data_IF_800342672438
#
_entry.id   IF_800342672438
#
_cell.length_a   1.000
_cell.length_b   1.000
_cell.length_c   1.000
_cell.angle_alpha   90.00
_cell.angle_beta   90.00
_cell.angle_gamma   90.00
#
_symmetry.space_group_name_H-M   'P 1'
#
loop_
_entity.id
_entity.type
_entity.pdbx_description
1 polymer ?
#
# COMPACT_ATOMS: atom_id res chain seq x y z
N UNK A 1 19.44 -17.63 -44.47
CA UNK A 1 18.26 -17.98 -44.32
C UNK A 1 17.68 -18.23 -43.03
N UNK A 2 18.52 -19.36 -42.40
CA UNK A 2 18.67 -19.31 -40.97
C UNK A 2 18.26 -18.28 -39.89
N UNK A 3 19.24 -17.55 -39.80
CA UNK A 3 19.41 -16.48 -38.98
C UNK A 3 18.29 -16.07 -38.70
N UNK A 4 17.75 -15.63 -40.03
CA UNK A 4 16.12 -14.55 -39.88
C UNK A 4 15.00 -15.50 -38.93
N UNK A 5 15.34 -16.72 -39.32
CA UNK A 5 14.33 -17.44 -38.67
C UNK A 5 14.90 -18.03 -36.79
N UNK A 6 15.71 -17.89 -36.97
CA UNK A 6 16.36 -18.04 -35.10
C UNK A 6 16.30 -16.47 -34.37
N UNK A 7 16.65 -15.71 -35.32
CA UNK A 7 15.95 -14.15 -34.38
C UNK A 7 14.39 -14.17 -34.28
N UNK A 8 13.44 -14.45 -35.04
CA UNK A 8 11.89 -14.43 -35.08
C UNK A 8 11.96 -15.54 -33.54
N UNK A 9 12.58 -16.93 -33.65
CA UNK A 9 12.25 -17.64 -32.65
C UNK A 9 12.72 -17.52 -31.38
N UNK A 10 13.72 -16.59 -31.34
CA UNK A 10 14.13 -15.42 -30.20
C UNK A 10 13.17 -14.47 -29.82
N UNK A 11 12.39 -13.76 -30.62
CA UNK A 11 11.66 -12.79 -30.08
C UNK A 11 10.11 -13.19 -29.30
N UNK A 12 9.86 -14.06 -30.22
CA UNK A 12 9.00 -14.74 -30.02
C UNK A 12 8.54 -15.67 -29.07
N UNK A 13 9.71 -16.33 -28.34
CA UNK A 13 10.27 -16.63 -27.07
C UNK A 13 9.97 -15.62 -25.42
N UNK A 14 10.83 -14.25 -26.22
CA UNK A 14 11.11 -13.07 -25.51
C UNK A 14 9.58 -12.33 -24.96
N UNK A 15 8.70 -12.51 -25.87
CA UNK A 15 7.22 -12.29 -25.86
C UNK A 15 6.30 -12.98 -24.91
N UNK A 16 6.36 -14.04 -25.01
CA UNK A 16 5.92 -15.52 -24.28
C UNK A 16 6.11 -14.95 -22.63
N UNK A 17 7.62 -15.42 -22.30
CA UNK A 17 8.60 -15.04 -21.21
C UNK A 17 7.67 -13.64 -20.86
N UNK A 18 7.73 -12.72 -21.72
CA UNK A 18 6.92 -11.21 -21.08
C UNK A 18 5.36 -11.77 -20.27
N UNK A 19 4.59 -11.97 -21.19
CA UNK A 19 3.13 -12.46 -20.94
C UNK A 19 2.84 -13.15 -19.66
N UNK A 20 3.64 -14.51 -19.18
CA UNK A 20 3.78 -15.13 -18.33
C UNK A 20 3.91 -14.13 -17.05
N UNK A 21 4.95 -13.34 -16.90
CA UNK A 21 5.55 -12.74 -15.63
C UNK A 21 4.23 -11.65 -15.80
N UNK A 22 3.18 -11.14 -16.70
CA UNK A 22 2.50 -10.65 -16.28
C UNK A 22 1.33 -11.12 -15.21
N UNK A 23 0.81 -12.48 -15.35
CA UNK A 23 -0.39 -13.35 -14.84
C UNK A 23 0.87 -13.74 -13.26
N UNK A 24 0.86 -12.27 -12.50
CA UNK A 24 0.83 -12.16 -11.01
C UNK A 24 0.14 -12.99 -10.18
N UNK A 25 0.28 -13.28 -9.01
CA UNK A 25 -0.64 -14.35 -8.31
C UNK A 25 -1.76 -13.56 -8.02
N UNK A 26 -3.08 -13.92 -8.09
CA UNK A 26 -4.70 -13.90 -8.37
C UNK A 26 -4.16 -13.50 -6.60
N UNK A 27 -4.56 -12.44 -5.82
CA UNK A 27 -4.94 -12.68 -4.41
C UNK A 27 -6.25 -13.09 -4.20
N UNK A 28 -5.89 -14.35 -3.51
CA UNK A 28 -7.72 -14.87 -3.09
C UNK A 28 -8.11 -13.33 -2.10
N UNK A 29 -9.17 -13.17 -2.60
CA UNK A 29 -10.08 -12.29 -2.08
C UNK A 29 -11.02 -12.88 -0.82
N UNK A 30 -10.43 -13.80 0.40
CA UNK A 30 -10.96 -14.11 1.32
C UNK A 30 -11.54 -12.57 2.35
N UNK A 31 -12.81 -12.94 2.42
CA UNK A 31 -13.22 -11.72 3.31
C UNK A 31 -13.08 -11.81 4.42
N UNK A 32 -13.03 -10.83 5.57
CA UNK A 32 -12.38 -11.31 6.68
C UNK A 32 -13.89 -10.89 7.78
N UNK A 33 -13.83 -12.27 8.53
CA UNK A 33 -15.00 -12.73 9.61
C UNK A 33 -15.16 -11.03 10.26
N UNK A 34 -16.89 -10.71 10.30
CA UNK A 34 -17.25 -9.37 10.90
C UNK A 34 -16.75 -8.31 10.68
N UNK A 35 -16.53 -7.66 9.33
CA UNK A 35 -16.29 -6.66 8.77
C UNK A 35 -17.82 -5.48 8.79
N UNK A 36 -17.56 -4.73 8.92
CA UNK A 36 -18.81 -3.45 9.08
C UNK A 36 -19.57 -3.00 7.72
N UNK A 37 -20.55 -3.44 7.47
CA UNK A 37 -21.42 -2.76 6.34
C UNK A 37 -21.30 -1.61 6.40
N UNK A 38 -22.14 -0.98 7.13
CA UNK A 38 -21.99 0.73 7.39
C UNK A 38 -21.46 1.16 6.72
N UNK A 39 -21.65 2.60 5.85
CA UNK A 39 -20.46 3.44 5.63
C UNK A 39 -19.83 4.43 6.41
N UNK A 40 -18.61 4.00 6.65
CA UNK A 40 -17.69 4.92 7.30
C UNK A 40 -17.19 6.47 6.87
N UNK A 41 -17.38 7.06 7.59
CA UNK A 41 -16.75 8.73 7.36
C UNK A 41 -15.00 8.13 6.50
N UNK A 42 -15.43 8.76 5.09
CA UNK A 42 -14.20 8.38 4.40
C UNK A 42 -13.10 9.18 4.45
N UNK A 43 -13.13 9.91 5.17
CA UNK A 43 -12.04 10.55 6.00
C UNK A 43 -10.55 9.86 6.06
N UNK A 44 -10.91 8.65 6.86
CA UNK A 44 -9.66 7.94 7.32
C UNK A 44 -9.55 6.55 7.07
N UNK A 45 -9.48 6.02 6.17
CA UNK A 45 -9.60 4.23 5.31
C UNK A 45 -8.32 4.02 4.87
N UNK A 46 -7.45 3.33 5.35
CA UNK A 46 -6.22 3.14 5.12
C UNK A 46 -6.25 1.40 4.08
N UNK A 47 -5.09 1.41 3.68
CA UNK A 47 -5.03 0.00 2.59
C UNK A 47 -3.70 -0.61 3.99
N UNK A 48 -4.01 -1.75 4.15
CA UNK A 48 -3.17 -3.05 5.47
C UNK A 48 -3.13 -3.89 4.44
N UNK A 49 -1.82 -4.00 4.09
CA UNK A 49 -0.86 -5.26 3.63
C UNK A 49 0.13 -6.02 4.65
N UNK A 50 -0.36 -7.44 4.04
CA UNK A 50 0.61 -8.54 4.67
C UNK A 50 0.96 -9.91 4.19
N UNK A 51 1.89 -10.06 3.90
CA UNK A 51 2.01 -11.35 2.82
C UNK A 51 1.08 -11.23 1.28
N UNK A 52 0.56 -11.90 1.17
CA UNK A 52 -0.20 -12.01 0.04
C UNK A 52 -2.07 -11.20 0.40
N UNK A 53 -2.15 -10.52 1.62
CA UNK A 53 -3.73 -10.27 1.95
C UNK A 53 -3.41 -8.81 2.27
N UNK A 54 -4.56 -8.34 1.80
CA UNK A 54 -5.24 -6.61 1.88
C UNK A 54 -6.25 -6.61 2.51
N UNK A 55 -6.46 -5.68 3.12
CA UNK A 55 -7.65 -5.35 4.22
C UNK A 55 -7.94 -3.34 3.97
N UNK A 56 -9.16 -3.04 4.02
CA UNK A 56 -9.62 -1.66 3.86
C UNK A 56 -9.82 -1.17 5.97
N UNK A 57 -9.02 -0.99 5.92
CA UNK A 57 -8.80 -0.47 7.56
C UNK A 57 -9.11 0.88 8.11
N UNK A 58 -10.18 1.07 9.03
CA UNK A 58 -9.82 2.50 9.68
C UNK A 58 -9.47 2.19 10.97
N UNK A 59 -8.37 3.20 11.08
CA UNK A 59 -7.57 2.99 12.62
C UNK A 59 -8.53 3.36 13.95
N UNK A 60 -8.18 2.85 14.78
CA UNK A 60 -8.78 3.34 15.99
C UNK A 60 -7.43 3.31 16.70
N UNK A 61 -7.71 4.77 17.77
CA UNK A 61 -6.80 5.02 18.79
C UNK A 61 -6.90 4.09 19.56
N UNK A 62 -6.13 2.74 19.98
CA UNK A 62 -6.22 2.18 21.21
C UNK A 62 -4.55 2.74 22.13
N UNK A 63 -4.41 1.99 23.69
CA UNK A 63 -2.83 1.98 24.11
C UNK A 63 -2.45 0.73 23.78
N UNK A 64 -1.83 0.84 23.90
CA UNK A 64 -0.58 -0.15 23.33
C UNK A 64 0.82 -0.21 22.60
N UNK A 65 1.45 -0.74 22.12
CA UNK A 65 2.31 -1.24 20.72
C UNK A 65 1.66 -1.64 19.90
N UNK A 66 0.75 -1.64 19.75
CA UNK A 66 0.13 -2.27 18.26
C UNK A 66 -1.27 -1.33 17.68
N UNK A 67 -0.59 -1.37 15.69
CA UNK A 67 -1.50 -0.49 15.34
C UNK A 67 -3.35 -1.47 15.68
N UNK A 68 -4.32 -0.79 15.30
CA UNK A 68 -5.52 -1.51 15.19
C UNK A 68 -6.01 -0.68 14.07
N UNK A 69 -7.59 -1.29 13.59
CA UNK A 69 -8.02 -0.51 12.70
C UNK A 69 -9.55 -1.30 12.61
N UNK A 70 -10.20 -0.99 12.12
CA UNK A 70 -11.63 -1.66 11.98
C UNK A 70 -12.07 -1.92 10.14
N UNK A 71 -11.72 -3.53 9.97
CA UNK A 71 -12.34 -3.89 8.52
C UNK A 71 -13.40 -3.55 8.17
N UNK A 72 -13.25 -3.15 6.89
CA UNK A 72 -14.07 -2.46 5.66
C UNK A 72 -14.64 -3.43 4.60
N UNK A 73 -15.84 -3.57 4.34
CA UNK A 73 -15.79 -4.01 3.06
C UNK A 73 -15.66 -3.43 1.88
N UNK A 74 -14.69 -4.12 0.90
CA UNK A 74 -14.18 -2.74 -0.17
C UNK A 74 -15.58 -2.39 -1.04
N UNK A 75 -16.26 -3.39 -1.20
CA UNK A 75 -17.62 -3.23 -2.28
C UNK A 75 -18.26 -1.59 -1.76
N UNK A 76 -18.06 -1.47 -0.63
CA UNK A 76 -18.82 -0.31 -0.50
C UNK A 76 -18.21 0.77 -0.55
N UNK A 77 -16.68 0.87 -0.98
CA UNK A 77 -15.47 1.92 -0.71
C UNK A 77 -15.43 2.48 -2.55
N UNK A 78 -16.36 3.62 -2.88
CA UNK A 78 -16.26 4.27 -3.71
C UNK A 78 -14.76 4.82 -4.19
N UNK A 79 -14.22 4.81 -3.41
CA UNK A 79 -13.02 5.97 -3.30
C UNK A 79 -11.72 5.36 -2.88
N UNK A 80 -10.86 5.25 -2.86
CA UNK A 80 -9.27 4.85 -2.84
C UNK A 80 -8.34 5.67 -2.06
N UNK A 81 -7.99 5.48 -1.26
CA UNK A 81 -7.19 6.57 -0.73
C UNK A 81 -5.55 6.15 -0.22
N UNK A 82 -4.64 7.34 0.05
CA UNK A 82 -3.33 7.39 -0.20
C UNK A 82 -2.60 6.95 0.83
N UNK A 83 -3.32 6.02 1.54
CA UNK A 83 -2.36 5.55 2.84
C UNK A 83 -2.25 3.90 3.07
N UNK A 84 -0.96 3.73 2.91
CA UNK A 84 -0.75 2.49 2.92
C UNK A 84 0.10 1.70 3.95
N UNK A 85 -0.35 0.81 4.61
CA UNK A 85 0.55 0.27 5.79
C UNK A 85 0.91 -1.01 5.14
N UNK A 86 2.08 -1.60 5.12
CA UNK A 86 2.76 -2.81 5.22
C UNK A 86 3.22 -3.31 6.57
N UNK A 87 2.73 -4.84 6.68
CA UNK A 87 3.14 -5.46 8.46
C UNK A 87 4.03 -7.20 7.30
N UNK A 88 4.91 -7.45 8.19
CA UNK A 88 5.08 -8.84 7.94
C UNK A 88 6.08 -9.62 9.51
N UNK A 89 5.46 -11.01 9.59
CA UNK A 89 4.62 -11.63 8.52
C UNK A 89 3.43 -11.67 8.75
N UNK A 90 2.66 -11.87 7.97
CA UNK A 90 1.19 -12.21 8.00
C UNK A 90 0.62 -13.20 9.54
N UNK A 91 1.48 -13.86 10.16
CA UNK A 91 0.92 -14.41 10.76
C UNK A 91 0.85 -13.35 12.17
N UNK A 92 1.38 -12.31 12.20
CA UNK A 92 1.04 -11.26 13.06
C UNK A 92 0.11 -10.22 13.47
N UNK A 93 -0.60 -10.96 12.22
CA UNK A 93 -2.18 -10.49 11.95
C UNK A 93 -2.71 -11.38 12.36
N UNK A 94 -3.87 -10.39 13.73
CA UNK A 94 -5.29 -10.69 14.26
C UNK A 94 -6.13 -10.46 14.11
N UNK A 95 -7.22 -10.54 13.70
CA UNK A 95 -8.46 -10.44 12.82
C UNK A 95 -9.34 -10.72 14.29
N UNK A 96 -10.14 -9.92 15.11
CA UNK A 96 -11.50 -10.65 15.73
C UNK A 96 -12.13 -9.64 15.96
N UNK A 97 -13.55 -9.85 16.23
CA UNK A 97 -14.82 -9.00 15.61
C UNK A 97 -14.78 -7.59 14.85
N UNK A 98 -14.10 -8.14 13.51
CA UNK A 98 -14.02 -7.01 12.38
C UNK A 98 -12.88 -5.71 13.44
N UNK A 99 -11.65 -6.62 13.67
CA UNK A 99 -10.74 -5.63 14.02
C UNK A 99 -9.51 -6.08 13.61
N UNK A 100 -8.95 -5.38 12.49
CA UNK A 100 -7.67 -6.38 12.58
C UNK A 100 -6.80 -5.82 13.52
N UNK A 101 -5.37 -6.38 13.90
CA UNK A 101 -4.57 -5.64 15.44
C UNK A 101 -3.18 -6.47 14.67
N UNK A 102 -1.99 -5.83 15.09
CA UNK A 102 -0.60 -6.01 14.64
C UNK A 102 0.53 -5.43 15.14
N UNK A 103 1.12 -5.51 16.20
CA UNK A 103 2.16 -5.12 17.22
C UNK A 103 2.91 -4.24 16.02
N UNK A 104 3.37 -3.10 16.37
CA UNK A 104 4.25 -1.94 16.04
C UNK A 104 5.42 -2.37 15.30
N UNK A 105 5.90 -3.34 16.03
CA UNK A 105 7.69 -3.98 15.67
C UNK A 105 7.57 -4.72 14.31
N UNK A 106 6.07 -5.14 13.88
CA UNK A 106 5.78 -5.87 12.76
C UNK A 106 5.43 -4.89 11.59
N UNK A 107 4.79 -3.79 11.60
CA UNK A 107 5.05 -3.02 10.77
C UNK A 107 6.06 -2.55 9.86
N UNK A 108 6.57 -2.74 8.66
CA UNK A 108 7.74 -2.77 7.84
C UNK A 108 7.91 -1.38 7.12
N UNK A 109 6.70 -0.93 7.02
CA UNK A 109 6.34 0.21 5.68
C UNK A 109 5.48 0.96 6.02
N UNK A 110 5.35 2.35 5.88
CA UNK A 110 4.03 2.88 5.56
C UNK A 110 4.19 4.20 4.45
N UNK A 111 3.32 4.26 3.92
CA UNK A 111 3.36 4.78 2.49
C UNK A 111 2.10 6.16 2.36
N UNK A 112 2.60 7.06 2.39
CA UNK A 112 1.20 8.56 2.40
C UNK A 112 1.64 9.24 0.97
N UNK A 113 0.85 8.91 -0.02
CA UNK A 113 0.73 9.20 -1.58
C UNK A 113 0.55 10.67 -1.47
N UNK A 114 -0.20 10.98 -0.74
CA UNK A 114 -1.04 12.54 0.07
C UNK A 114 0.04 13.11 -0.16
N UNK A 115 1.77 13.35 0.07
CA UNK A 115 2.26 13.82 -0.13
C UNK A 115 2.96 14.03 -1.50
N UNK A 116 2.51 15.31 -2.10
CA UNK A 116 2.56 15.79 -3.70
C UNK A 116 4.67 15.87 -3.41
N UNK A 117 4.99 15.21 -4.20
CA UNK A 117 6.97 16.00 -4.75
C UNK A 117 6.97 17.00 -4.69
N UNK A 118 5.75 18.08 -5.32
CA UNK A 118 6.14 18.85 -5.32
C UNK A 118 6.22 20.06 -4.29
N UNK A 119 5.52 19.56 -2.98
CA UNK A 119 5.17 19.89 -1.91
C UNK A 119 6.72 19.54 -0.74
N UNK A 120 7.25 18.42 -1.25
CA UNK A 120 8.82 17.86 -1.33
C UNK A 120 9.38 19.36 -1.22
N UNK A 121 9.38 19.85 -2.61
CA UNK A 121 10.74 20.53 -3.34
C UNK A 121 10.39 21.80 -3.13
N UNK A 122 9.40 22.27 -3.02
CA UNK A 122 8.79 23.61 -2.36
C UNK A 122 9.67 23.63 -0.85
N UNK A 123 9.55 22.70 -0.12
CA UNK A 123 10.01 23.07 1.42
C UNK A 123 11.07 22.86 1.31
N UNK A 124 12.02 22.05 0.46
CA UNK A 124 13.76 21.96 0.40
C UNK A 124 13.98 23.60 -0.58
N UNK A 125 13.30 24.03 -1.33
CA UNK A 125 13.76 25.04 -1.30
C UNK A 125 13.86 26.50 -0.40
N UNK A 126 12.81 26.45 -0.29
CA UNK A 126 11.96 27.84 1.08
C UNK A 126 13.32 27.64 2.16
N UNK A 127 13.62 26.30 2.77
CA UNK A 127 14.41 26.42 3.38
C UNK A 127 16.21 26.60 3.03
N UNK A 128 16.41 26.06 1.78
CA UNK A 128 17.53 26.34 0.96
C UNK A 128 17.52 28.07 1.14
N UNK A 129 16.50 28.81 0.70
CA UNK A 129 16.45 30.32 0.09
C UNK A 129 16.72 31.37 1.41
N UNK A 130 16.39 30.61 2.99
CA UNK A 130 16.48 31.48 4.33
C UNK A 130 18.75 31.20 4.57
N UNK A 131 18.67 29.66 4.12
CA UNK A 131 20.47 29.47 4.71
C UNK A 131 20.91 30.69 3.96
N UNK A 132 20.82 30.95 2.72
CA UNK A 132 20.88 32.20 1.46
C UNK A 132 20.82 33.96 2.51
N UNK A 133 19.78 34.18 3.31
CA UNK A 133 19.78 35.40 3.66
C UNK A 133 20.96 36.08 4.81
N UNK A 134 21.58 34.96 5.67
CA UNK A 134 23.00 35.16 6.10
C UNK A 134 23.79 35.07 5.27
N UNK A 135 24.04 34.91 3.82
CA UNK A 135 25.31 35.13 3.06
C UNK A 135 24.78 36.48 2.34
N UNK A 136 23.81 36.89 2.24
CA UNK A 136 23.66 38.43 1.31
C UNK A 136 23.62 39.72 2.24
N UNK A 137 23.58 39.65 3.64
CA UNK A 137 23.31 40.20 4.31
C UNK A 137 24.59 40.54 5.21
#
# INVERSE_FOLDING_TARGET
>A
MLLKFLLKSIIILFCILSILTLFGCVSSKGFAPGQKTGAPNWKNLYFFHAGDSTWIVKPVTETGNRFTGLIYNPEVIKKSRQVHIYAEPLSFVTISNGKLSVPMENIVRVENSRINPGMIVASVCLVGLLFLIPMVL
#
